data_IF_155194537814
#
_entry.id   IF_155194537814
#
_cell.length_a   1.000
_cell.length_b   1.000
_cell.length_c   1.000
_cell.angle_alpha   90.00
_cell.angle_beta   90.00
_cell.angle_gamma   90.00
#
_symmetry.space_group_name_H-M   'P 1'
#
loop_
_entity.id
_entity.type
_entity.pdbx_description
1 polymer ?
#
# COMPACT_ATOMS: atom_id res chain seq x y z
N UNK A 1 -27.05 19.46 -11.44
CA UNK A 1 -26.19 19.13 -10.51
C UNK A 1 -26.76 17.61 -10.20
N UNK A 2 -26.06 16.68 -10.33
CA UNK A 2 -27.07 15.46 -10.42
C UNK A 2 -26.43 14.68 -9.44
N UNK A 3 -27.96 14.34 -8.56
CA UNK A 3 -27.70 14.16 -7.11
C UNK A 3 -27.34 12.82 -6.85
N UNK A 4 -27.95 12.03 -7.70
CA UNK A 4 -27.84 10.59 -7.55
C UNK A 4 -26.95 9.78 -8.13
N UNK A 5 -25.64 10.72 -8.49
CA UNK A 5 -24.35 10.26 -8.88
C UNK A 5 -23.48 10.95 -8.45
N UNK A 6 -23.76 11.74 -7.11
CA UNK A 6 -22.93 12.47 -5.82
C UNK A 6 -23.34 11.50 -4.89
N UNK A 7 -24.42 10.40 -4.41
CA UNK A 7 -24.69 9.83 -3.40
C UNK A 7 -23.80 8.68 -3.64
N UNK A 8 -24.26 8.30 -5.07
CA UNK A 8 -23.39 6.83 -5.76
C UNK A 8 -21.78 6.93 -5.34
N UNK A 9 -20.96 8.11 -5.66
CA UNK A 9 -20.11 8.06 -5.61
C UNK A 9 -19.66 8.13 -4.28
N UNK A 10 -20.54 8.89 -2.93
CA UNK A 10 -20.23 8.84 -1.89
C UNK A 10 -20.16 7.25 -1.15
N UNK A 11 -21.32 6.69 -1.68
CA UNK A 11 -21.61 5.31 -0.95
C UNK A 11 -20.54 3.95 -1.52
N UNK A 12 -19.55 4.43 -3.04
CA UNK A 12 -18.85 4.11 -3.37
C UNK A 12 -17.84 3.70 -2.16
N UNK A 13 -17.35 5.40 -1.87
CA UNK A 13 -15.90 5.90 -1.13
C UNK A 13 -16.45 5.20 0.49
N UNK A 14 -17.46 4.96 0.88
CA UNK A 14 -18.07 4.77 2.22
C UNK A 14 -18.03 3.24 2.39
N UNK A 15 -17.92 2.39 1.48
CA UNK A 15 -17.85 1.28 1.10
C UNK A 15 -16.12 0.79 1.40
N UNK A 16 -15.50 1.95 0.54
CA UNK A 16 -13.97 1.35 0.70
C UNK A 16 -13.40 2.02 1.94
N UNK A 17 -13.58 2.81 2.88
CA UNK A 17 -13.26 3.52 4.03
C UNK A 17 -13.10 2.21 5.14
N UNK A 18 -13.91 1.46 5.56
CA UNK A 18 -13.17 0.68 6.56
C UNK A 18 -12.16 -0.19 6.29
N UNK A 19 -11.69 -0.47 5.07
CA UNK A 19 -10.69 -1.65 4.78
C UNK A 19 -9.40 -0.69 4.04
N UNK A 20 -9.59 0.63 3.93
CA UNK A 20 -8.52 1.37 3.87
C UNK A 20 -7.52 1.61 4.13
N UNK A 21 -7.33 1.37 5.40
CA UNK A 21 -6.02 0.89 6.59
C UNK A 21 -5.82 -0.67 6.22
N UNK A 22 -6.28 -1.48 6.23
CA UNK A 22 -6.03 -2.78 5.86
C UNK A 22 -4.82 -2.89 3.77
N UNK A 23 -5.56 -2.40 3.45
CA UNK A 23 -5.61 -1.85 1.53
C UNK A 23 -3.34 -1.31 1.79
N UNK A 24 -3.75 -0.29 3.17
CA UNK A 24 -2.27 0.63 3.15
C UNK A 24 -1.48 -0.04 3.72
N UNK A 25 -1.80 -1.06 4.76
CA UNK A 25 -0.67 -1.64 5.49
C UNK A 25 -0.14 -3.22 4.62
N UNK A 26 -1.33 -3.67 3.73
CA UNK A 26 -1.13 -4.49 2.83
C UNK A 26 0.23 -4.24 1.58
N UNK A 27 -0.38 -2.76 1.44
CA UNK A 27 0.98 -2.37 0.17
C UNK A 27 2.09 -1.86 0.91
N UNK A 28 2.20 -1.35 1.90
CA UNK A 28 3.46 -1.21 2.99
C UNK A 28 4.26 -2.52 3.22
N UNK A 29 3.47 -3.64 3.51
CA UNK A 29 4.47 -4.47 4.20
C UNK A 29 4.97 -5.22 3.00
N UNK A 30 4.35 -5.13 2.10
CA UNK A 30 4.46 -5.86 0.07
C UNK A 30 5.98 -4.93 0.10
N UNK A 31 6.14 -3.73 0.26
CA UNK A 31 7.25 -3.33 -0.37
C UNK A 31 8.37 -3.12 0.78
N UNK A 32 8.13 -3.14 2.00
CA UNK A 32 9.03 -3.56 2.78
C UNK A 32 9.95 -5.13 3.07
N UNK A 33 8.52 -6.20 2.41
CA UNK A 33 9.21 -7.04 2.50
C UNK A 33 10.15 -7.23 1.33
N UNK A 34 10.19 -6.63 -0.16
CA UNK A 34 10.59 -6.47 -1.35
C UNK A 34 12.23 -6.00 -0.67
N UNK A 35 11.86 -4.82 -0.16
CA UNK A 35 12.96 -4.24 -0.17
C UNK A 35 13.89 -4.92 0.74
N UNK A 36 13.44 -5.64 2.11
CA UNK A 36 14.57 -6.56 2.89
C UNK A 36 15.17 -7.81 2.00
N UNK A 37 14.44 -8.09 1.05
CA UNK A 37 15.70 -9.44 0.31
C UNK A 37 15.65 -8.49 -0.67
N UNK A 38 15.50 -7.43 -1.14
CA UNK A 38 16.88 -7.25 -2.11
C UNK A 38 18.02 -7.00 -1.56
N UNK A 39 17.72 -5.84 0.13
CA UNK A 39 19.09 -5.43 0.88
C UNK A 39 19.48 -6.52 1.25
N UNK A 40 19.23 -7.39 1.58
CA UNK A 40 19.96 -9.00 1.99
C UNK A 40 20.46 -9.48 0.98
N UNK A 41 19.74 -9.69 -0.58
CA UNK A 41 20.65 -10.31 -1.65
C UNK A 41 21.87 -9.04 -1.96
N UNK A 42 21.88 -7.99 -2.04
CA UNK A 42 23.03 -7.04 -2.17
C UNK A 42 23.80 -7.16 -0.71
N UNK A 43 23.25 -7.52 0.46
CA UNK A 43 24.51 -7.58 1.31
C UNK A 43 25.47 -8.68 1.60
N UNK A 44 24.68 -10.30 0.82
CA UNK A 44 25.29 -10.58 0.14
C UNK A 44 26.58 -10.75 -1.07
N UNK A 45 26.12 -10.01 -1.94
CA UNK A 45 26.84 -9.54 -2.93
C UNK A 45 28.14 -8.86 -2.52
N UNK A 46 27.80 -8.60 -0.99
CA UNK A 46 29.37 -7.35 -0.80
C UNK A 46 29.11 -5.88 -0.83
N UNK A 47 27.83 -5.44 -0.98
CA UNK A 47 27.71 -4.15 -0.91
C UNK A 47 26.71 -4.12 0.36
N UNK A 48 27.02 -2.91 1.12
CA UNK A 48 26.49 -3.14 2.24
C UNK A 48 25.65 -2.40 2.65
N UNK A 49 24.15 -2.29 3.60
CA UNK A 49 22.88 -1.51 3.34
C UNK A 49 23.39 -0.40 4.03
N UNK A 50 22.50 0.17 2.77
CA UNK A 50 22.09 1.93 3.41
C UNK A 50 21.23 2.33 4.35
N UNK A 51 21.52 3.26 5.58
CA UNK A 51 20.97 3.22 6.50
C UNK A 51 20.21 4.56 5.99
#
# INVERSE_FOLDING_TARGET
MNWDLQNSIVAFVDSLRPNAQLYHDMYMNGLYSFVDMQSHLLTMLGYPPVD
#
